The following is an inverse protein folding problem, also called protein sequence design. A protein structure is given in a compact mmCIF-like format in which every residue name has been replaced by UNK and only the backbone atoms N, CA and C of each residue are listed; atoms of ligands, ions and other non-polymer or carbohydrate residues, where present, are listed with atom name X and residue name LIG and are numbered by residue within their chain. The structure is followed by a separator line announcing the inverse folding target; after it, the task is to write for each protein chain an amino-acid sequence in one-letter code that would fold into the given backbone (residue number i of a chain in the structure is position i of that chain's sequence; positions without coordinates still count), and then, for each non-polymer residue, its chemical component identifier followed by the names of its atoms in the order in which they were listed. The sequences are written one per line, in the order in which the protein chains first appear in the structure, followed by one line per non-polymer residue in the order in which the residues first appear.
data_IF_517687658497
#
_entry.id   IF_517687658497
#
_cell.length_a   1.000
_cell.length_b   1.000
_cell.length_c   1.000
_cell.angle_alpha   90.00
_cell.angle_beta   90.00
_cell.angle_gamma   90.00
#
_symmetry.space_group_name_H-M   'P 1'
#
loop_
_entity.id
_entity.type
_entity.pdbx_description
1 polymer ?
#
# COMPACT_ATOMS: atom_id res chain seq x y z
N UNK A 1 5.34 -23.60 4.19
CA UNK A 1 4.00 -23.19 5.09
C UNK A 1 3.87 -21.96 5.52
N UNK A 2 2.60 -21.80 6.17
CA UNK A 2 2.35 -20.45 6.75
C UNK A 2 3.26 -20.61 8.63
N UNK A 3 3.67 -19.10 8.53
CA UNK A 3 4.45 -19.05 9.86
C UNK A 3 3.37 -18.71 11.01
N UNK A 4 3.93 -18.11 11.84
CA UNK A 4 2.89 -17.57 12.84
C UNK A 4 3.89 -16.14 13.70
N UNK A 5 3.41 -15.33 13.60
CA UNK A 5 3.98 -13.90 14.10
C UNK A 5 3.14 -13.23 14.86
N UNK A 6 4.24 -12.77 15.95
CA UNK A 6 3.69 -11.93 16.99
C UNK A 6 3.76 -10.49 16.22
N UNK A 7 2.76 -9.49 16.16
CA UNK A 7 2.43 -8.27 15.92
C UNK A 7 2.21 -7.54 16.82
N UNK A 8 2.94 -6.55 17.12
CA UNK A 8 2.75 -5.55 17.76
C UNK A 8 2.00 -4.07 17.39
N UNK A 9 0.47 -4.08 16.92
CA UNK A 9 -0.31 -3.05 16.55
C UNK A 9 -0.91 -1.86 17.84
N UNK A 10 -0.62 -0.69 17.64
CA UNK A 10 -0.79 0.05 18.62
C UNK A 10 -1.15 -0.09 20.37
N UNK A 11 -0.17 -0.82 20.76
CA UNK A 11 -0.21 -1.85 21.82
C UNK A 11 -0.98 -3.07 22.04
N UNK A 12 -1.22 -3.64 21.21
CA UNK A 12 -1.86 -4.76 20.74
C UNK A 12 -1.07 -5.68 20.41
N UNK A 13 -0.86 -6.89 20.68
CA UNK A 13 -0.26 -8.37 20.24
C UNK A 13 -1.38 -9.20 19.40
N UNK A 14 -1.17 -9.02 18.67
CA UNK A 14 -1.88 -10.24 17.48
C UNK A 14 -0.84 -11.03 17.00
N UNK A 15 -1.63 -12.39 16.66
CA UNK A 15 -1.01 -13.96 16.38
C UNK A 15 -1.42 -13.88 14.66
N UNK A 16 -0.71 -13.33 13.83
CA UNK A 16 -0.59 -13.96 12.54
C UNK A 16 -0.17 -14.91 11.71
N UNK A 17 -0.55 -15.46 11.23
CA UNK A 17 -0.35 -17.06 10.39
C UNK A 17 -0.31 -16.47 8.42
N UNK A 18 0.85 -16.27 8.14
CA UNK A 18 1.19 -16.16 7.30
C UNK A 18 2.40 -16.54 6.30
N UNK A 19 2.27 -16.47 5.23
CA UNK A 19 3.42 -17.53 4.14
C UNK A 19 4.30 -16.09 4.00
N UNK A 20 4.50 -14.91 4.39
CA UNK A 20 4.92 -14.23 4.23
C UNK A 20 6.50 -13.99 5.03
N UNK A 21 7.44 -13.55 4.73
CA UNK A 21 8.94 -13.86 5.60
C UNK A 21 8.67 -12.58 6.75
N UNK A 22 9.48 -13.13 7.85
CA UNK A 22 9.82 -11.93 8.79
C UNK A 22 9.74 -10.46 8.54
N UNK A 23 10.92 -10.22 7.86
CA UNK A 23 11.16 -8.89 7.30
C UNK A 23 9.91 -8.45 6.63
N UNK A 24 9.03 -9.11 6.00
CA UNK A 24 7.80 -8.17 5.22
C UNK A 24 6.85 -8.14 6.57
N UNK A 25 6.74 -8.71 7.34
CA UNK A 25 5.99 -8.97 8.60
C UNK A 25 6.18 -7.89 9.17
N UNK A 26 7.44 -7.71 10.18
CA UNK A 26 8.32 -6.42 10.50
C UNK A 26 7.42 -5.09 9.43
N UNK A 27 7.85 -5.15 8.28
CA UNK A 27 7.47 -3.88 7.35
C UNK A 27 6.27 -3.12 7.38
N UNK A 28 5.63 -4.40 7.49
CA UNK A 28 3.96 -4.17 7.84
C UNK A 28 3.52 -3.53 8.97
N UNK A 29 4.20 -4.44 10.28
CA UNK A 29 3.60 -3.68 11.36
C UNK A 29 4.22 -2.26 11.64
N UNK A 30 4.87 -1.97 11.15
CA UNK A 30 5.59 -0.60 11.39
C UNK A 30 5.01 0.45 10.37
N UNK A 31 4.67 0.35 9.46
CA UNK A 31 3.46 1.01 8.60
C UNK A 31 2.36 1.39 8.84
N UNK A 32 1.72 0.09 9.46
CA UNK A 32 0.46 0.65 10.47
C UNK A 32 0.60 1.30 11.81
N UNK A 33 1.25 0.87 12.28
CA UNK A 33 1.88 1.54 13.79
C UNK A 33 2.04 3.42 13.24
N UNK A 34 2.66 3.51 11.68
CA UNK A 34 2.84 4.91 11.82
C UNK A 34 1.95 5.46 11.09
N UNK A 35 0.61 4.86 10.34
CA UNK A 35 -0.11 5.92 10.10
C UNK A 35 -1.32 5.48 11.63
N UNK A 36 -1.23 5.03 12.12
CA UNK A 36 -1.67 4.75 13.55
C UNK A 36 -1.58 5.79 14.13
N UNK A 37 -0.09 6.17 14.78
CA UNK A 37 0.61 7.85 15.23
C UNK A 37 -0.21 8.49 14.77
N UNK A 38 -0.57 9.37 13.40
CA UNK A 38 -0.47 10.45 12.35
C UNK A 38 -2.42 10.62 12.92
N UNK A 39 -3.27 9.46 13.14
CA UNK A 39 -4.45 9.26 13.27
C UNK A 39 -4.28 9.97 14.86
N UNK A 40 -3.78 9.12 16.10
CA UNK A 40 -3.61 9.66 16.96
C UNK A 40 -3.43 10.86 17.13
N UNK A 41 -2.52 12.11 16.27
CA UNK A 41 -2.03 12.55 16.46
C UNK A 41 -2.65 13.95 15.89
N UNK A 42 -4.14 13.51 14.85
CA UNK A 42 -4.95 14.44 14.52
C UNK A 42 -5.80 14.70 15.55
N UNK A 43 -5.90 14.14 16.33
CA UNK A 43 -6.98 14.30 17.51
C UNK A 43 -8.39 14.09 16.98
N UNK A 44 -8.66 13.94 15.68
CA UNK A 44 -9.72 13.37 15.77
C UNK A 44 -10.95 12.70 16.46
N UNK A 45 -10.24 11.62 17.59
CA UNK A 45 -11.22 11.02 18.47
C UNK A 45 -9.98 10.38 19.54
N UNK A 46 -10.08 9.83 20.53
CA UNK A 46 -9.55 9.01 21.52
C UNK A 46 -10.08 7.38 21.65
N UNK A 47 -11.30 6.89 20.89
CA UNK A 47 -12.03 5.79 20.19
C UNK A 47 -10.59 5.21 19.82
N UNK A 48 -10.37 3.95 20.73
CA UNK A 48 -9.41 3.04 20.06
C UNK A 48 -9.57 2.30 18.76
N UNK A 49 -10.75 2.15 18.63
CA UNK A 49 -11.50 1.27 16.94
C UNK A 49 -11.48 2.14 16.11
N UNK A 50 -11.78 3.62 16.25
CA UNK A 50 -12.08 4.43 15.80
C UNK A 50 -10.47 5.04 14.71
N UNK A 51 -9.72 5.30 15.63
CA UNK A 51 -7.82 4.99 15.44
C UNK A 51 -7.49 4.16 14.27
N UNK A 52 -8.19 2.89 14.63
CA UNK A 52 -7.63 1.83 14.01
C UNK A 52 -8.40 1.88 12.39
N UNK A 53 -9.57 1.87 12.45
CA UNK A 53 -10.09 2.10 11.37
C UNK A 53 -10.25 3.34 10.44
N UNK A 54 -9.85 4.56 11.10
CA UNK A 54 -9.17 5.63 10.00
C UNK A 54 -7.80 5.35 9.77
N UNK A 55 -7.01 4.90 10.34
CA UNK A 55 -5.69 4.25 9.98
C UNK A 55 -5.67 3.35 8.98
N UNK A 56 -6.40 2.85 8.72
CA UNK A 56 -6.80 1.36 7.62
C UNK A 56 -7.25 1.93 6.47
N UNK A 57 -8.60 3.27 6.71
CA UNK A 57 -9.26 3.53 5.28
C UNK A 57 -7.71 4.41 4.84
N UNK A 58 -7.10 5.18 5.93
CA UNK A 58 -5.81 6.08 5.52
C UNK A 58 -4.76 5.18 4.29
N UNK A 59 -4.28 3.63 4.81
CA UNK A 59 -3.98 3.04 4.18
C UNK A 59 -4.52 2.36 2.65
N UNK A 60 -6.02 1.93 2.93
CA UNK A 60 -6.54 2.42 1.60
C UNK A 60 -6.88 3.05 0.77
N UNK A 61 -6.99 4.12 1.13
CA UNK A 61 -7.22 5.22 -0.13
C UNK A 61 -4.93 5.43 -0.23
N UNK A 62 -4.00 5.20 0.37
CA UNK A 62 -2.71 5.14 -0.33
C UNK A 62 -2.72 4.12 -1.32
N UNK A 63 -3.08 2.88 -1.20
CA UNK A 63 -3.27 1.71 -1.96
C UNK A 63 -3.95 1.82 -3.32
N UNK A 64 -5.14 3.02 -3.30
CA UNK A 64 -5.86 3.12 -4.16
C UNK A 64 -4.69 4.08 -4.79
N UNK A 65 -4.60 5.60 -4.14
CA UNK A 65 -3.78 6.47 -5.18
C UNK A 65 -2.30 5.68 -5.98
N UNK A 66 -1.47 4.34 -5.31
CA UNK A 66 -0.34 3.66 -6.08
C UNK A 66 -1.47 3.44 -7.18
N UNK A 67 -1.99 2.76 -6.78
CA UNK A 67 -2.34 1.68 -8.21
C UNK A 67 -2.66 2.63 -8.95
N UNK A 68 -3.57 3.74 -8.87
CA UNK A 68 -3.83 4.54 -9.87
C UNK A 68 -2.74 5.56 -10.72
N UNK A 69 -1.79 5.81 -10.07
CA UNK A 69 -0.56 5.62 -10.79
C UNK A 69 0.79 5.60 -11.43
N UNK A 70 0.52 3.88 -10.77
CA UNK A 70 0.76 2.80 -11.85
C UNK A 70 0.31 2.71 -13.01
N UNK A 71 -1.09 2.76 -13.07
CA UNK A 71 -2.10 2.21 -14.24
C UNK A 71 -1.59 3.56 -15.29
N UNK A 72 -1.58 4.88 -15.10
CA UNK A 72 -1.35 5.73 -15.07
C UNK A 72 0.18 6.24 -16.28
N UNK A 73 1.24 5.32 -15.65
CA UNK A 73 2.10 4.91 -16.05
C UNK A 73 2.34 4.37 -17.10
N UNK A 74 1.46 2.82 -16.72
CA UNK A 74 1.26 1.77 -17.76
C UNK A 74 0.97 2.39 -18.80
N UNK A 75 -0.55 3.16 -18.75
CA UNK A 75 -1.08 3.43 -20.27
C UNK A 75 -0.46 4.56 -20.68
N UNK A 76 0.47 5.78 -20.55
CA UNK A 76 1.38 6.27 -20.87
C UNK A 76 2.29 5.67 -21.59
N UNK A 77 2.96 4.35 -21.13
CA UNK A 77 3.95 4.01 -21.73
C UNK A 77 3.78 2.75 -23.26
N UNK A 78 2.41 2.54 -23.04
CA UNK A 78 1.69 1.80 -24.13
C UNK A 78 1.65 2.79 -25.28
N UNK A 79 0.98 3.82 -25.08
CA UNK A 79 0.69 5.09 -25.80
C UNK A 79 2.09 6.00 -26.80
N UNK A 80 3.14 5.88 -25.81
CA UNK A 80 4.28 6.13 -26.62
C UNK A 80 5.22 5.07 -27.49
N UNK A 81 5.31 3.50 -27.15
CA UNK A 81 5.25 2.33 -27.63
C UNK A 81 4.31 2.53 -28.62
N UNK A 82 3.43 2.79 -29.08
CA UNK A 82 2.24 2.80 -30.15
C UNK A 82 2.88 3.88 -31.12
N UNK A 83 2.89 4.94 -30.60
CA UNK A 83 3.15 6.35 -31.23
C UNK A 83 4.74 5.92 -32.25
N UNK A 84 5.55 5.29 -31.53
CA UNK A 84 7.42 4.39 -31.85
C UNK A 84 6.76 3.49 -33.26
N UNK A 85 5.82 2.96 -32.86
CA UNK A 85 5.70 1.81 -33.90
C UNK A 85 5.05 2.61 -35.08
N UNK A 86 3.77 3.44 -34.99
CA UNK A 86 3.53 3.89 -36.19
C UNK A 86 4.61 4.75 -36.95
N UNK A 87 5.20 5.40 -36.10
CA UNK A 87 6.46 6.45 -36.74
C UNK A 87 7.42 5.46 -37.97
N UNK A 88 8.02 4.29 -37.02
CA UNK A 88 8.24 3.22 -37.65
C UNK A 88 7.69 2.08 -38.72
N UNK A 89 6.44 1.92 -38.71
CA UNK A 89 5.63 1.88 -39.89
C UNK A 89 5.90 2.98 -41.11
N UNK A 90 5.80 4.03 -40.70
CA UNK A 90 5.82 4.90 -42.15
C UNK A 90 6.88 5.24 -42.76
N UNK A 91 7.99 5.09 -41.98
CA UNK A 91 9.28 4.89 -42.23
C UNK A 91 9.60 3.74 -43.19
N UNK A 92 9.21 2.55 -42.85
CA UNK A 92 9.26 1.22 -44.07
C UNK A 92 8.66 0.87 -45.38
N UNK A 93 7.20 1.87 -45.42
CA UNK A 93 6.29 2.17 -46.26
C UNK A 93 7.62 2.95 -48.03
#
# INVERSE_FOLDING_TARGET
MANRYSVNIAGYTLTVETERPAEHMERLGALLNERVRQVQKSGCTANYLHVVMLAAMKLADEVIELRGARDGERQRLEEKSRDILAALDDVLK
#
